data_IF_640254466189
#
_entry.id   IF_640254466189
#
_cell.length_a   1.000
_cell.length_b   1.000
_cell.length_c   1.000
_cell.angle_alpha   90.00
_cell.angle_beta   90.00
_cell.angle_gamma   90.00
#
_symmetry.space_group_name_H-M   'P 1'
#
loop_
_entity.id
_entity.type
_entity.pdbx_description
1 polymer ?
#
# COMPACT_ATOMS: atom_id res chain seq x y z
N UNK A 1 -10.13 -10.49 -11.43
CA UNK A 1 -8.82 -9.62 -10.56
C UNK A 1 -9.62 -8.55 -9.57
N UNK A 2 -9.10 -8.40 -8.86
CA UNK A 2 -9.68 -7.58 -7.46
C UNK A 2 -10.60 -5.96 -8.75
N UNK A 3 -9.73 -6.00 -9.39
CA UNK A 3 -9.80 -4.65 -10.69
C UNK A 3 -11.70 -5.06 -11.01
N UNK A 4 -11.61 -6.30 -11.74
CA UNK A 4 -12.85 -6.88 -12.29
C UNK A 4 -14.17 -6.66 -11.21
N UNK A 5 -14.08 -7.06 -10.04
CA UNK A 5 -14.79 -7.23 -9.26
C UNK A 5 -15.81 -6.02 -8.95
N UNK A 6 -14.44 -4.79 -9.12
CA UNK A 6 -15.10 -3.42 -8.57
C UNK A 6 -15.43 -2.43 -9.64
N UNK A 7 -15.31 -2.99 -10.47
CA UNK A 7 -15.82 -2.98 -12.40
C UNK A 7 -17.56 -3.36 -12.53
N UNK A 8 -17.24 -4.33 -11.74
CA UNK A 8 -18.87 -5.13 -11.85
C UNK A 8 -19.80 -4.38 -10.76
N UNK A 9 -19.12 -4.20 -9.89
CA UNK A 9 -19.58 -3.65 -8.30
C UNK A 9 -18.76 -2.12 -8.16
N UNK A 10 -19.19 -1.31 -8.17
CA UNK A 10 -18.54 -0.27 -7.88
C UNK A 10 -18.26 -0.22 -5.97
N UNK A 11 -19.55 -0.76 -5.72
CA UNK A 11 -19.94 -0.59 -4.02
C UNK A 11 -19.55 -1.97 -3.10
N UNK A 12 -18.82 -2.56 -3.63
CA UNK A 12 -17.71 -3.94 -3.34
C UNK A 12 -16.54 -3.13 -2.50
N UNK A 13 -16.98 -2.86 -1.25
CA UNK A 13 -15.96 -1.99 -0.37
C UNK A 13 -14.53 -2.40 0.22
N UNK A 14 -14.86 -4.19 0.56
CA UNK A 14 -13.82 -5.31 0.57
C UNK A 14 -13.18 -5.20 -0.39
N UNK A 15 -13.65 -5.49 -2.00
CA UNK A 15 -12.55 -5.14 -2.87
C UNK A 15 -12.08 -4.41 -2.59
N UNK A 16 -12.09 -2.90 -2.74
CA UNK A 16 -11.04 -1.97 -2.47
C UNK A 16 -10.02 -2.09 -1.71
N UNK A 17 -10.56 -2.21 -0.21
CA UNK A 17 -9.90 -2.89 0.82
C UNK A 17 -8.76 -4.02 0.57
N UNK A 18 -9.31 -4.79 0.05
CA UNK A 18 -7.99 -5.92 -0.51
C UNK A 18 -6.86 -5.72 -1.65
N UNK A 19 -7.66 -4.94 -2.43
CA UNK A 19 -6.38 -4.46 -3.49
C UNK A 19 -5.71 -3.39 -2.85
N UNK A 20 -5.80 -2.48 -1.33
CA UNK A 20 -5.29 -1.86 -1.15
C UNK A 20 -4.02 -2.51 -0.46
N UNK A 21 -4.61 -3.55 0.51
CA UNK A 21 -3.46 -3.96 0.92
C UNK A 21 -2.05 -5.13 0.20
N UNK A 22 -3.06 -5.80 -1.11
CA UNK A 22 -2.50 -6.68 -1.78
C UNK A 22 -1.22 -5.37 -2.41
N UNK A 23 -1.23 -4.17 -3.06
CA UNK A 23 -0.73 -3.13 -3.73
C UNK A 23 0.42 -2.76 -2.69
N UNK A 24 -0.14 -2.76 -1.51
CA UNK A 24 1.30 -1.94 -0.53
C UNK A 24 2.10 -3.45 -0.02
N UNK A 25 1.93 -4.43 -0.47
CA UNK A 25 2.59 -5.87 0.06
C UNK A 25 3.60 -6.12 -1.07
N UNK A 26 3.30 -5.77 -2.38
CA UNK A 26 3.89 -5.51 -3.68
C UNK A 26 4.81 -4.56 -4.09
N UNK A 27 4.52 -3.43 -3.21
CA UNK A 27 5.85 -2.30 -3.15
C UNK A 27 6.52 -2.16 -1.86
N UNK A 28 6.20 -3.17 -1.27
CA UNK A 28 7.24 -3.89 0.24
C UNK A 28 8.21 -4.49 -0.63
N UNK A 29 7.44 -5.76 -1.48
CA UNK A 29 8.17 -7.40 -1.74
C UNK A 29 9.46 -6.04 -2.93
N UNK A 30 9.37 -5.13 -4.06
CA UNK A 30 9.43 -4.99 -4.91
C UNK A 30 11.04 -3.93 -4.20
N UNK A 31 10.93 -3.08 -3.13
CA UNK A 31 12.34 -2.97 -2.83
C UNK A 31 12.74 -3.24 -2.01
N UNK A 32 12.85 -4.96 -1.64
CA UNK A 32 13.70 -5.87 -1.15
C UNK A 32 14.11 -6.25 -2.22
N UNK A 33 13.94 -6.62 -3.66
CA UNK A 33 14.45 -7.25 -4.50
C UNK A 33 16.00 -6.07 -4.55
N UNK A 34 17.43 -6.83 -5.08
CA UNK A 34 18.22 -6.34 -5.80
C UNK A 34 18.07 -5.58 -7.27
N UNK A 35 18.46 -4.24 -7.57
CA UNK A 35 17.92 -3.74 -9.14
C UNK A 35 18.77 -4.75 -9.84
N UNK A 36 18.49 -5.67 -10.42
CA UNK A 36 18.86 -6.09 -11.83
C UNK A 36 18.60 -5.39 -12.81
N UNK A 37 19.88 -4.34 -12.69
CA UNK A 37 19.92 -3.66 -13.97
C UNK A 37 18.97 -4.34 -15.21
N UNK A 38 18.51 -4.37 -16.03
CA UNK A 38 17.97 -4.24 -16.77
C UNK A 38 18.70 -3.79 -18.02
N UNK A 39 19.93 -4.73 -18.50
CA UNK A 39 20.64 -4.23 -19.58
C UNK A 39 19.41 -4.19 -20.99
N UNK A 40 19.50 -3.20 -21.77
CA UNK A 40 18.78 -3.12 -22.96
C UNK A 40 19.11 -4.86 -23.32
N UNK A 41 18.26 -5.65 -24.18
CA UNK A 41 18.52 -6.86 -24.70
C UNK A 41 18.68 -5.99 -26.58
N UNK A 42 19.97 -5.53 -26.98
CA UNK A 42 20.03 -5.18 -28.42
C UNK A 42 19.58 -6.67 -29.10
N UNK A 43 18.70 -5.76 -30.40
CA UNK A 43 18.46 -6.73 -31.18
C UNK A 43 19.29 -7.72 -32.07
N UNK A 44 19.49 -8.73 -32.11
CA UNK A 44 20.53 -9.69 -32.90
C UNK A 44 19.37 -9.97 -34.45
N UNK A 45 20.20 -8.87 -35.26
CA UNK A 45 19.74 -9.43 -36.74
C UNK A 45 20.44 -10.42 -36.99
N UNK A 46 19.68 -11.60 -37.02
CA UNK A 46 20.61 -12.67 -37.85
C UNK A 46 19.91 -12.56 -39.43
N UNK A 47 20.80 -12.65 -40.50
CA UNK A 47 20.54 -12.56 -41.69
C UNK A 47 20.97 -14.06 -42.51
N UNK A 48 19.82 -14.92 -43.37
CA UNK A 48 20.31 -15.71 -44.40
C UNK A 48 19.08 -15.85 -44.95
N UNK A 49 19.50 -15.94 -46.37
CA UNK A 49 18.40 -15.59 -47.34
C UNK A 49 18.14 -17.39 -48.01
N UNK A 50 16.88 -17.01 -48.45
CA UNK A 50 16.43 -17.65 -49.98
C UNK A 50 15.31 -17.82 -50.39
N UNK A 51 14.35 -17.59 -51.31
CA UNK A 51 14.15 -18.39 -52.67
C UNK A 51 12.34 -18.09 -52.39
N UNK A 52 11.53 -17.53 -53.34
CA UNK A 52 10.47 -18.35 -53.80
C UNK A 52 9.11 -17.05 -53.97
N UNK A 53 8.53 -16.67 -54.83
CA UNK A 53 6.97 -16.83 -55.17
C UNK A 53 6.03 -16.09 -54.35
N UNK A 54 5.79 -14.87 -54.41
CA UNK A 54 4.21 -14.57 -54.49
C UNK A 54 3.20 -14.77 -53.30
N UNK A 55 2.81 -13.78 -52.61
CA UNK A 55 1.20 -13.45 -52.38
C UNK A 55 1.47 -11.58 -51.81
N UNK A 56 0.63 -11.14 -52.72
CA UNK A 56 0.33 -9.46 -52.33
C UNK A 56 -0.32 -9.27 -50.54
N UNK A 57 0.56 -9.79 -49.85
CA UNK A 57 -0.28 -9.96 -48.63
C UNK A 57 -0.32 -8.26 -48.02
N UNK A 58 -1.82 -7.77 -47.99
CA UNK A 58 -2.21 -6.76 -47.18
C UNK A 58 -1.83 -6.77 -45.98
N UNK A 59 -0.44 -6.17 -45.44
CA UNK A 59 0.14 -5.96 -44.08
C UNK A 59 -1.14 -5.57 -43.33
N UNK A 60 -2.22 -6.64 -42.68
CA UNK A 60 -3.19 -5.53 -41.79
C UNK A 60 -2.02 -4.85 -40.77
N UNK A 61 -2.91 -3.72 -40.40
CA UNK A 61 -1.87 -2.53 -39.59
C UNK A 61 -2.39 -3.35 -37.99
N UNK A 62 -1.15 -3.74 -37.72
CA UNK A 62 -0.78 -4.05 -36.66
C UNK A 62 -1.49 -3.30 -35.68
N UNK A 63 -2.22 -4.28 -34.62
CA UNK A 63 -2.93 -3.36 -33.12
C UNK A 63 -2.61 -2.37 -33.40
N UNK A 64 -2.79 -0.86 -33.02
CA UNK A 64 -1.98 -0.21 -32.47
C UNK A 64 -1.99 -0.10 -31.05
N UNK A 65 -0.98 -0.59 -30.10
CA UNK A 65 -1.08 -1.00 -29.07
C UNK A 65 -2.22 0.24 -28.13
N UNK A 66 -3.61 -0.05 -28.37
CA UNK A 66 -4.24 1.04 -27.31
C UNK A 66 -3.51 1.53 -26.19
N UNK A 67 -3.39 2.78 -25.73
CA UNK A 67 -3.00 2.98 -24.16
C UNK A 67 -3.81 1.94 -23.09
N UNK A 68 -3.17 0.98 -23.00
CA UNK A 68 -3.79 0.21 -21.73
C UNK A 68 -3.83 1.27 -20.65
N UNK A 69 -5.01 1.92 -20.33
CA UNK A 69 -4.99 3.40 -19.62
C UNK A 69 -4.83 2.08 -18.18
N UNK A 70 -3.32 1.89 -17.75
CA UNK A 70 -2.79 1.64 -17.05
C UNK A 70 -3.09 2.38 -15.58
N UNK A 71 -5.03 2.37 -15.04
CA UNK A 71 -5.00 3.13 -13.91
C UNK A 71 -4.25 2.44 -12.94
N UNK A 72 -2.80 2.74 -12.51
CA UNK A 72 -2.18 2.62 -11.15
C UNK A 72 -2.78 3.09 -9.97
N UNK A 73 -3.94 2.06 -9.63
CA UNK A 73 -4.71 2.40 -8.07
C UNK A 73 -3.86 2.42 -7.17
N UNK A 74 -3.30 3.58 -6.70
CA UNK A 74 -2.80 3.59 -5.67
C UNK A 74 -3.34 3.31 -4.19
N UNK A 75 -2.70 2.44 -3.87
CA UNK A 75 -3.34 1.98 -1.57
C UNK A 75 -4.44 2.93 -1.30
N UNK A 76 -3.63 4.68 -1.40
CA UNK A 76 -4.25 5.81 -0.59
C UNK A 76 -5.84 5.84 -1.40
N UNK A 77 -5.54 5.66 -2.55
CA UNK A 77 -7.12 5.94 -3.61
C UNK A 77 -8.21 4.89 -2.92
N UNK A 78 -7.75 4.06 -2.96
CA UNK A 78 -8.76 2.80 -2.22
C UNK A 78 -9.09 2.76 -0.79
N UNK A 79 -8.26 2.66 -0.01
CA UNK A 79 -8.46 3.13 1.50
C UNK A 79 -9.58 4.54 1.77
N UNK A 80 -9.08 5.69 0.72
CA UNK A 80 -10.28 6.86 0.55
C UNK A 80 -11.42 6.75 0.30
N UNK A 81 -11.72 5.30 -0.82
CA UNK A 81 -13.31 4.68 -1.08
C UNK A 81 -13.81 4.22 -0.05
N UNK A 82 -12.63 2.93 0.52
CA UNK A 82 -13.28 2.39 1.91
C UNK A 82 -13.90 3.31 2.62
N UNK A 83 -13.05 3.97 2.88
CA UNK A 83 -13.27 5.57 4.00
C UNK A 83 -14.87 5.80 3.65
N UNK A 84 -14.96 6.55 2.34
CA UNK A 84 -16.45 7.03 2.37
C UNK A 84 -17.45 6.06 2.22
N UNK A 85 -17.36 4.97 1.70
CA UNK A 85 -18.17 3.63 1.73
C UNK A 85 -18.55 3.41 3.23
N UNK A 86 -17.43 3.24 4.16
CA UNK A 86 -17.72 2.61 5.47
C UNK A 86 -16.73 3.36 6.45
N UNK A 87 -17.22 4.65 6.76
CA UNK A 87 -16.85 5.72 7.65
C UNK A 87 -16.44 5.20 9.09
N UNK A 88 -16.94 3.86 9.51
CA UNK A 88 -17.15 3.14 10.75
C UNK A 88 -15.84 2.34 10.53
N UNK A 89 -15.06 1.83 9.87
CA UNK A 89 -14.26 0.87 9.56
C UNK A 89 -12.87 1.24 9.81
N UNK A 90 -12.47 0.65 11.47
CA UNK A 90 -11.36 1.00 11.86
C UNK A 90 -9.98 1.01 11.10
N UNK A 91 -10.06 -0.14 10.31
CA UNK A 91 -8.94 -1.25 9.61
C UNK A 91 -8.59 -0.25 8.41
N UNK A 92 -9.29 0.08 7.64
CA UNK A 92 -9.22 1.42 6.73
C UNK A 92 -8.10 2.80 6.74
N UNK A 93 -8.90 3.26 7.91
CA UNK A 93 -7.77 4.64 8.62
C UNK A 93 -6.77 4.40 9.00
N UNK A 94 -6.33 2.84 9.59
CA UNK A 94 -5.23 2.23 10.33
C UNK A 94 -4.08 1.92 9.76
N UNK A 95 -4.35 1.10 8.14
CA UNK A 95 -3.78 1.52 6.75
C UNK A 95 -3.46 2.72 6.21
N UNK A 96 -4.39 3.68 6.37
CA UNK A 96 -4.20 4.85 5.69
C UNK A 96 -3.24 5.50 6.64
N UNK A 97 -2.93 5.37 7.68
CA UNK A 97 -2.15 5.83 8.53
C UNK A 97 -0.66 4.85 8.61
N UNK A 98 -0.68 4.10 8.67
CA UNK A 98 0.28 3.55 8.03
C UNK A 98 1.45 4.07 6.65
N UNK A 99 0.53 4.11 5.76
CA UNK A 99 0.92 4.72 4.18
C UNK A 99 1.53 6.05 4.52
N UNK A 100 0.32 7.15 5.24
CA UNK A 100 0.88 8.52 5.98
C UNK A 100 2.43 8.17 6.46
N UNK A 101 2.27 7.24 7.30
CA UNK A 101 3.83 7.13 8.56
C UNK A 101 4.87 6.68 7.45
N UNK A 102 4.64 6.26 6.69
CA UNK A 102 5.76 5.36 5.41
C UNK A 102 6.22 7.19 4.47
N UNK A 103 5.66 7.70 4.31
CA UNK A 103 5.66 8.34 3.51
C UNK A 103 6.59 10.05 4.22
N UNK A 104 5.86 9.78 5.40
CA UNK A 104 6.68 10.89 6.35
C UNK A 104 5.01 12.30 6.63
N UNK A 105 4.06 11.76 6.47
CA UNK A 105 3.68 12.42 6.38
C UNK A 105 2.72 12.38 7.98
N UNK A 106 3.65 12.29 8.98
CA UNK A 106 2.75 12.17 10.47
C UNK A 106 1.99 12.68 11.27
N UNK A 107 1.41 14.15 10.82
CA UNK A 107 0.18 14.40 11.05
C UNK A 107 -1.04 14.01 11.04
N UNK A 108 -0.98 13.79 9.77
CA UNK A 108 -2.26 12.76 9.07
C UNK A 108 -2.20 11.39 9.71
N UNK A 109 -1.23 10.96 9.83
CA UNK A 109 -0.99 9.31 10.52
C UNK A 109 -1.30 9.29 11.59
N UNK A 110 -1.05 10.60 12.92
CA UNK A 110 -1.82 10.37 14.00
C UNK A 110 -3.18 10.62 14.34
N UNK A 111 -3.72 11.46 12.65
CA UNK A 111 -5.25 11.94 12.91
C UNK A 111 -6.06 10.06 12.64
N UNK A 112 -5.27 9.68 11.75
CA UNK A 112 -6.18 8.61 11.39
C UNK A 112 -5.94 7.05 12.39
N UNK A 113 -4.69 6.91 12.95
CA UNK A 113 -4.78 5.99 14.06
C UNK A 113 -5.59 6.96 15.06
N UNK A 114 -5.88 8.03 14.93
CA UNK A 114 -6.48 8.33 16.61
C UNK A 114 -8.12 8.09 15.82
N UNK A 115 -8.45 8.40 15.12
CA UNK A 115 -9.61 7.82 14.03
C UNK A 115 -9.96 6.22 14.70
N UNK A 116 -8.88 5.66 14.16
CA UNK A 116 -9.09 3.80 14.12
C UNK A 116 -9.47 3.77 15.73
N UNK A 117 -8.78 4.59 16.83
CA UNK A 117 -8.66 4.37 18.31
C UNK A 117 -9.68 4.12 18.43
N UNK A 118 -10.91 5.60 18.08
CA UNK A 118 -12.31 5.92 18.50
C UNK A 118 -13.17 5.09 17.92
N UNK A 119 -13.32 4.46 17.44
CA UNK A 119 -13.73 3.61 16.31
C UNK A 119 -13.60 2.13 17.24
N UNK A 120 -12.53 1.78 17.37
CA UNK A 120 -12.25 0.78 17.74
C UNK A 120 -10.85 1.11 19.39
N UNK A 121 -11.37 0.86 20.45
CA UNK A 121 -10.58 1.05 21.25
C UNK A 121 -9.86 0.13 21.95
N UNK A 122 -9.69 -1.50 21.52
CA UNK A 122 -9.13 -2.46 21.63
C UNK A 122 -8.18 -2.92 20.46
N UNK A 123 -7.98 -1.44 19.58
CA UNK A 123 -7.00 -1.92 18.13
C UNK A 123 -5.14 -1.49 18.85
N UNK A 124 -4.86 -2.70 19.39
CA UNK A 124 -3.65 -1.97 19.82
C UNK A 124 -2.39 -1.90 19.08
N UNK A 125 -2.67 -2.08 17.75
CA UNK A 125 -1.67 -1.81 17.16
C UNK A 125 -1.83 -0.28 16.44
N UNK A 126 -3.00 0.28 16.55
CA UNK A 126 -3.16 1.81 16.00
C UNK A 126 -2.14 2.82 17.59
N UNK A 127 -2.58 1.79 18.75
CA UNK A 127 -1.92 2.94 19.85
C UNK A 127 -0.21 2.34 19.70
N UNK A 128 0.14 1.77 19.30
CA UNK A 128 1.63 1.12 19.16
C UNK A 128 2.25 2.30 18.33
N UNK A 129 1.57 1.98 17.06
CA UNK A 129 2.52 3.17 15.70
C UNK A 129 1.93 4.30 16.25
N UNK A 130 1.18 4.87 16.51
CA UNK A 130 0.73 6.46 16.77
C UNK A 130 2.04 6.58 18.27
N UNK A 131 2.19 5.40 19.44
CA UNK A 131 3.09 6.22 20.35
C UNK A 131 4.31 5.78 19.90
N UNK A 132 4.86 5.33 18.57
CA UNK A 132 5.95 5.27 17.69
C UNK A 132 6.13 7.01 17.45
N UNK A 133 5.12 7.46 16.47
CA UNK A 133 4.88 8.53 16.26
C UNK A 133 5.41 9.49 17.16
N UNK A 134 4.58 9.94 17.99
CA UNK A 134 5.32 10.45 19.59
C UNK A 134 6.46 10.93 19.77
N UNK A 135 7.02 9.70 19.85
CA UNK A 135 8.74 9.35 20.16
C UNK A 135 9.50 10.17 19.10
N UNK A 136 9.00 9.88 17.89
CA UNK A 136 9.66 10.41 17.09
C UNK A 136 9.59 11.76 16.88
N UNK A 137 8.62 12.68 17.44
CA UNK A 137 8.52 13.79 17.90
C UNK A 137 9.25 14.25 19.44
N UNK A 138 9.75 13.51 19.70
CA UNK A 138 9.98 13.82 21.02
C UNK A 138 8.86 13.80 22.41
N UNK A 139 8.16 13.47 21.87
CA UNK A 139 6.57 13.46 22.63
C UNK A 139 6.52 12.10 23.86
N UNK A 140 7.75 12.13 25.05
CA UNK A 140 7.88 10.69 25.17
C UNK A 140 6.79 10.33 26.08
N UNK A 141 5.60 11.33 27.02
CA UNK A 141 4.85 11.56 28.26
C UNK A 141 3.85 10.75 26.70
N UNK A 142 3.40 11.47 25.97
CA UNK A 142 2.42 10.67 25.13
C UNK A 142 2.30 9.16 24.22
N UNK A 143 3.63 9.28 23.68
CA UNK A 143 4.30 8.00 23.41
C UNK A 143 4.60 6.85 24.02
N UNK A 144 4.93 7.15 25.74
CA UNK A 144 4.76 5.80 26.53
C UNK A 144 3.25 5.80 26.92
N UNK A 145 2.10 6.88 26.77
CA UNK A 145 1.00 6.22 26.97
C UNK A 145 0.22 5.42 26.30
N UNK A 146 0.45 5.76 25.01
CA UNK A 146 0.01 5.22 23.82
C UNK A 146 0.70 3.42 23.68
N UNK A 147 1.89 3.28 23.91
CA UNK A 147 3.04 2.14 23.83
C UNK A 147 2.63 1.19 25.27
N UNK A 148 1.79 1.66 26.26
CA UNK A 148 1.59 0.79 27.37
C UNK A 148 0.31 0.78 27.20
N UNK A 149 -0.77 1.03 26.59
CA UNK A 149 -2.03 0.69 26.63
C UNK A 149 -2.09 -0.12 25.10
N UNK A 150 -0.57 0.12 24.20
CA UNK A 150 -0.75 -1.63 23.67
C UNK A 150 -0.13 -2.43 24.36
N UNK A 151 0.50 -2.28 25.12
CA UNK A 151 1.12 -3.76 25.93
C UNK A 151 -0.08 -3.88 26.50
N UNK A 152 -1.12 -3.22 27.25
CA UNK A 152 -1.65 -3.52 28.42
C UNK A 152 -3.32 -4.29 27.31
N UNK A 153 -3.42 -4.45 25.98
CA UNK A 153 -4.17 -4.72 25.25
C UNK A 153 -3.32 -6.21 24.03
N UNK A 154 -2.11 -6.91 25.07
CA UNK A 154 -1.36 -7.93 24.33
C UNK A 154 -0.31 -7.73 23.27
N UNK A 155 0.44 -6.08 23.28
CA UNK A 155 1.16 -6.15 22.42
C UNK A 155 2.06 -5.83 23.47
N UNK A 156 3.03 -7.09 24.07
CA UNK A 156 3.96 -6.86 25.19
C UNK A 156 5.30 -6.71 24.65
N UNK A 157 5.57 -6.92 23.89
CA UNK A 157 6.80 -5.86 22.83
C UNK A 157 6.71 -4.06 23.12
N UNK A 158 5.76 -3.72 23.41
CA UNK A 158 5.61 -2.07 23.52
C UNK A 158 6.44 -1.62 25.08
N UNK A 159 6.03 -2.60 25.78
CA UNK A 159 7.07 -2.77 27.32
C UNK A 159 8.20 -2.89 27.27
N UNK A 160 8.74 -3.78 26.25
CA UNK A 160 10.20 -4.04 26.19
C UNK A 160 11.12 -2.46 25.48
N UNK A 161 9.81 -2.07 24.40
CA UNK A 161 10.47 -0.68 23.79
C UNK A 161 10.40 0.61 24.46
N UNK A 162 9.32 0.36 25.37
CA UNK A 162 8.80 2.10 26.91
C UNK A 162 10.45 1.71 27.11
N UNK A 163 11.34 0.61 27.94
CA UNK A 163 12.34 0.57 28.24
C UNK A 163 13.30 1.10 27.83
N UNK A 164 13.47 0.37 26.73
CA UNK A 164 14.61 1.21 25.88
C UNK A 164 14.56 2.45 25.54
N UNK A 165 13.35 3.23 25.55
CA UNK A 165 13.24 4.38 25.13
C UNK A 165 13.52 5.68 25.89
N UNK A 166 13.21 5.45 27.60
CA UNK A 166 13.71 6.09 28.43
C UNK A 166 15.32 5.29 29.27
N UNK A 167 16.14 5.28 29.06
CA UNK A 167 17.62 5.03 29.27
C UNK A 167 18.53 5.42 28.68
#
# INVERSE_FOLDING_TARGET
>A
ALTEAIERDPLFTLAYFARSIASLRRSEAERGRPVEQSTPSTPQVRAAATGAKGTTSAELPLPTPTPTRVVEYSPLADLNQVIAQAPTFAFAYYNRANLYAKTGDVERAKQDYTKAIELNPLFAESYFNRGLLYYSEGKVKEGTRDLSRAGELGLYKAYSLIKRMNK
#
